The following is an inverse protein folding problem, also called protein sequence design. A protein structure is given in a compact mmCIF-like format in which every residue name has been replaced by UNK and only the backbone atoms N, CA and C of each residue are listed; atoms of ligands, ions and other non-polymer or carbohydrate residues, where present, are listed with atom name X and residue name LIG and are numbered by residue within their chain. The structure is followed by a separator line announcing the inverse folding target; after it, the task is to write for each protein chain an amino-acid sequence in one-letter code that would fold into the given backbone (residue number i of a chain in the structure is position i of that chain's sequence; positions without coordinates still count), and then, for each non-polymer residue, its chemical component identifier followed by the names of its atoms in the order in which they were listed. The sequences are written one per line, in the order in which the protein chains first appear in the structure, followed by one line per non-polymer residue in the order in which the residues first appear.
data_IF_999005031857
#
_entry.id   IF_999005031857
#
_cell.length_a   1.000
_cell.length_b   1.000
_cell.length_c   1.000
_cell.angle_alpha   90.00
_cell.angle_beta   90.00
_cell.angle_gamma   90.00
#
_symmetry.space_group_name_H-M   'P 1'
#
loop_
_entity.id
_entity.type
_entity.pdbx_description
1 polymer ?
#
# COMPACT_ATOMS: atom_id res chain seq x y z
N UNK A 1 -10.30 17.06 -13.31
CA UNK A 1 -9.34 16.61 -13.58
C UNK A 1 -8.87 15.52 -14.14
N UNK A 2 -8.43 14.66 -14.59
CA UNK A 2 -8.71 13.46 -15.47
C UNK A 2 -8.60 12.55 -14.24
N UNK A 3 -9.85 11.33 -13.70
CA UNK A 3 -9.90 10.61 -13.10
C UNK A 3 -8.61 9.40 -13.17
N UNK A 4 -8.02 8.97 -14.30
CA UNK A 4 -6.62 8.75 -14.43
C UNK A 4 -5.56 9.48 -13.30
N UNK A 5 -5.45 10.88 -13.07
CA UNK A 5 -4.34 11.30 -12.07
C UNK A 5 -5.19 11.06 -10.69
N UNK A 6 -6.27 11.25 -10.48
CA UNK A 6 -6.48 10.92 -9.04
C UNK A 6 -6.75 9.77 -8.25
N UNK A 7 -7.07 8.47 -9.12
CA UNK A 7 -6.57 7.22 -9.33
C UNK A 7 -5.58 7.06 -8.46
N UNK A 8 -4.20 7.27 -9.28
CA UNK A 8 -2.66 7.55 -8.95
C UNK A 8 -2.24 8.02 -7.52
N UNK A 9 -3.26 9.02 -7.61
CA UNK A 9 -2.67 9.76 -6.15
C UNK A 9 -3.08 9.30 -5.04
N UNK A 10 -4.66 8.63 -5.00
CA UNK A 10 -4.76 7.78 -4.35
C UNK A 10 -3.51 6.50 -4.05
N UNK A 11 -3.91 6.17 -5.02
CA UNK A 11 -2.63 4.92 -4.89
C UNK A 11 -1.30 5.00 -4.08
N UNK A 12 -0.76 5.91 -4.68
CA UNK A 12 0.36 6.76 -3.39
C UNK A 12 -0.06 7.43 -2.25
N UNK A 13 -1.30 7.84 -1.55
CA UNK A 13 -1.05 8.06 -0.45
C UNK A 13 -1.65 6.41 0.27
N UNK A 14 -2.08 5.78 -0.53
CA UNK A 14 -2.73 4.31 0.74
C UNK A 14 -1.18 3.73 0.43
N UNK A 15 -0.59 3.74 -0.25
CA UNK A 15 0.82 3.30 -0.18
C UNK A 15 1.12 3.98 1.13
N UNK A 16 1.73 5.42 1.30
CA UNK A 16 2.47 6.21 2.31
C UNK A 16 1.11 5.54 3.24
N UNK A 17 0.52 5.00 3.99
CA UNK A 17 -0.11 4.83 4.59
C UNK A 17 -0.25 3.64 5.16
N UNK A 18 0.22 2.74 4.31
CA UNK A 18 0.36 1.31 4.64
C UNK A 18 1.89 1.11 4.79
N UNK A 19 3.09 2.34 4.72
CA UNK A 19 3.81 2.21 5.14
C UNK A 19 3.80 2.47 6.84
N UNK A 20 3.78 3.74 6.98
CA UNK A 20 3.03 4.48 8.35
C UNK A 20 2.45 2.99 9.41
N UNK A 21 1.74 2.31 8.84
CA UNK A 21 0.83 1.20 9.37
C UNK A 21 1.55 0.50 9.68
N UNK A 22 2.46 -0.15 9.19
CA UNK A 22 3.80 -1.36 8.82
C UNK A 22 4.66 -0.49 10.21
N UNK A 23 4.80 0.94 10.62
CA UNK A 23 5.80 1.04 11.11
C UNK A 23 5.48 1.17 12.62
N UNK A 24 3.75 2.04 12.52
CA UNK A 24 2.99 1.49 13.81
C UNK A 24 3.11 -0.15 14.79
N UNK A 25 2.50 -0.24 13.63
CA UNK A 25 2.69 -2.18 13.84
C UNK A 25 4.25 -2.87 15.37
N UNK A 26 5.23 -2.48 14.07
CA UNK A 26 6.30 -2.77 14.75
C UNK A 26 6.13 -1.81 15.96
N UNK A 27 6.23 -0.67 16.64
CA UNK A 27 6.46 0.02 17.05
C UNK A 27 5.29 -0.53 18.56
N UNK A 28 3.87 -0.80 18.21
CA UNK A 28 3.50 -1.63 19.03
C UNK A 28 3.95 -3.19 19.53
N UNK A 29 4.26 -3.56 18.75
CA UNK A 29 4.75 -5.11 19.04
C UNK A 29 5.87 -4.72 20.24
N UNK A 30 6.43 -4.02 20.13
CA UNK A 30 7.74 -3.85 20.64
C UNK A 30 7.23 -3.00 22.66
N UNK A 31 6.21 -2.38 22.58
CA UNK A 31 5.55 -2.06 23.43
C UNK A 31 4.44 -2.83 24.42
N UNK A 32 3.91 -3.73 23.68
CA UNK A 32 2.84 -4.86 24.16
C UNK A 32 3.29 -6.49 23.83
N UNK A 33 4.66 -6.91 23.20
CA UNK A 33 4.88 -7.66 23.05
C UNK A 33 3.70 -9.17 22.42
N UNK A 34 2.45 -8.43 21.61
CA UNK A 34 1.47 -9.23 21.81
C UNK A 34 1.96 -9.78 19.90
N UNK A 35 1.40 -11.11 19.70
CA UNK A 35 1.62 -12.05 18.85
C UNK A 35 0.47 -11.06 17.49
N UNK A 36 -0.01 -10.37 18.11
CA UNK A 36 -1.32 -9.94 17.19
C UNK A 36 -0.45 -8.69 16.43
N UNK A 37 -0.16 -8.13 17.01
CA UNK A 37 0.81 -6.64 16.06
C UNK A 37 2.13 -7.22 14.91
N UNK A 38 2.38 -8.49 15.37
CA UNK A 38 3.07 -9.05 14.16
C UNK A 38 2.77 -9.92 13.15
N UNK A 39 1.13 -10.26 13.16
CA UNK A 39 -0.16 -10.50 11.95
C UNK A 39 -0.14 -9.61 11.46
N UNK A 40 -0.84 -8.12 11.99
CA UNK A 40 -1.04 -6.76 11.45
C UNK A 40 0.37 -6.49 10.25
N UNK A 41 1.34 -6.92 11.04
CA UNK A 41 2.92 -6.10 10.12
C UNK A 41 2.62 -7.08 9.09
N UNK A 42 2.67 -8.42 9.24
CA UNK A 42 2.25 -9.49 7.94
C UNK A 42 1.29 -8.54 6.82
N UNK A 43 0.06 -8.52 7.45
CA UNK A 43 -1.19 -8.39 6.69
C UNK A 43 -0.97 -7.00 5.90
N UNK A 44 -0.54 -6.26 6.53
CA UNK A 44 -0.14 -4.41 5.77
C UNK A 44 1.45 -4.67 5.37
N UNK A 45 2.41 -5.66 4.93
CA UNK A 45 3.32 -5.89 4.17
C UNK A 45 2.65 -6.58 2.91
N UNK A 46 1.51 -7.46 3.11
CA UNK A 46 0.59 -8.16 1.90
C UNK A 46 -0.01 -7.14 0.89
N UNK A 47 -0.82 -6.31 1.70
CA UNK A 47 -1.59 -5.06 1.32
C UNK A 47 -0.62 -3.90 0.28
N UNK A 48 0.48 -4.00 0.85
CA UNK A 48 1.42 -2.73 0.14
C UNK A 48 1.71 -3.66 -1.27
N UNK A 49 2.30 -4.68 -1.18
CA UNK A 49 2.59 -5.47 -2.12
C UNK A 49 1.51 -5.30 -3.23
N UNK A 50 0.12 -6.22 -2.63
CA UNK A 50 -0.68 -5.97 -3.57
C UNK A 50 -1.08 -4.46 -4.22
N UNK A 51 -0.59 -3.23 -3.77
CA UNK A 51 -1.06 -2.54 -3.73
C UNK A 51 0.17 -1.65 -5.26
N UNK A 52 1.05 -2.44 -4.88
CA UNK A 52 2.51 -2.31 -6.12
C UNK A 52 2.01 -2.80 -7.35
N UNK A 53 1.71 -3.66 -7.13
CA UNK A 53 1.32 -4.75 -8.84
C UNK A 53 0.37 -4.22 -9.15
N UNK A 54 -0.68 -3.98 -8.24
CA UNK A 54 -2.29 -3.06 -9.05
C UNK A 54 -2.01 -1.37 -9.42
N UNK A 55 -1.09 -0.92 -8.76
CA UNK A 55 -0.37 0.29 -9.54
C UNK A 55 0.29 0.06 -10.87
N UNK A 56 1.50 -1.05 -10.98
CA UNK A 56 2.05 -1.74 -11.72
C UNK A 56 1.38 -2.13 -13.08
N UNK A 57 -0.28 -3.02 -12.90
CA UNK A 57 -0.69 -3.28 -13.21
C UNK A 57 -1.66 -2.16 -13.99
N UNK A 58 -2.12 -1.15 -13.46
CA UNK A 58 -2.97 0.03 -13.91
C UNK A 58 -2.20 0.50 -14.84
N UNK A 59 -0.36 0.98 -14.64
CA UNK A 59 -0.01 1.86 -15.22
C UNK A 59 0.15 1.51 -16.59
N UNK A 60 0.54 0.07 -16.74
CA UNK A 60 0.83 -0.66 -18.25
C UNK A 60 -0.64 -0.58 -18.57
N UNK A 61 -2.03 -0.68 -18.18
CA UNK A 61 -3.12 -0.95 -19.04
C UNK A 61 -3.54 0.62 -19.67
N UNK A 62 -3.21 1.38 -19.03
CA UNK A 62 -2.95 2.86 -19.45
C UNK A 62 -1.81 3.31 -20.67
N UNK A 63 -0.59 2.62 -20.29
CA UNK A 63 0.41 3.08 -21.39
C UNK A 63 0.21 2.38 -22.61
N UNK A 64 -0.37 1.18 -22.90
CA UNK A 64 -0.84 0.74 -24.43
C UNK A 64 -2.07 1.61 -25.03
N UNK A 65 -2.51 2.59 -24.03
CA UNK A 65 -3.97 3.11 -24.99
C UNK A 65 -3.69 4.78 -25.43
N UNK A 66 -2.21 4.96 -25.37
CA UNK A 66 -1.59 6.03 -26.65
C UNK A 66 -0.59 5.38 -27.10
N UNK A 67 -0.84 4.87 -28.14
CA UNK A 67 -0.12 4.63 -29.39
C UNK A 67 -0.51 5.34 -30.46
#
# INVERSE_FOLDING_TARGET
MSLKKFHIIFIMISCLFMIYFSYWSINKWINYSDNSYLFYFVLSFFALLGLILYSKKFINKYKGIVS
#
